data_IF_110622082032
#
_entry.id   IF_110622082032
#
_cell.length_a   1.000
_cell.length_b   1.000
_cell.length_c   1.000
_cell.angle_alpha   90.00
_cell.angle_beta   90.00
_cell.angle_gamma   90.00
#
_symmetry.space_group_name_H-M   'P 1'
#
loop_
_entity.id
_entity.type
_entity.pdbx_description
1 polymer ?
#
# COMPACT_ATOMS: atom_id res chain seq x y z
N UNK A 1 8.51 0.87 17.06
CA UNK A 1 9.35 1.63 15.45
C UNK A 1 8.99 -0.22 14.53
N UNK A 2 9.36 0.17 13.44
CA UNK A 2 9.07 -1.44 12.90
C UNK A 2 10.64 -1.56 12.54
N UNK A 3 11.55 -0.78 13.51
CA UNK A 3 12.93 -1.04 13.53
C UNK A 3 12.70 -1.68 15.20
N UNK A 4 11.70 -2.04 15.81
CA UNK A 4 11.90 -2.87 16.96
C UNK A 4 11.84 -4.00 16.66
N UNK A 5 12.70 -4.54 17.32
CA UNK A 5 12.72 -6.55 16.84
C UNK A 5 11.39 -6.97 17.23
N UNK A 6 10.73 -6.77 18.27
CA UNK A 6 10.02 -7.51 19.06
C UNK A 6 8.64 -7.54 18.42
N UNK A 7 8.46 -6.32 16.93
CA UNK A 7 7.30 -6.10 16.29
C UNK A 7 7.53 -7.17 14.94
N UNK A 8 5.86 -7.08 14.86
CA UNK A 8 5.92 -8.17 13.30
C UNK A 8 6.04 -7.29 12.11
N UNK A 9 7.10 -7.96 11.63
CA UNK A 9 7.41 -7.70 10.39
C UNK A 9 7.69 -8.49 9.12
N UNK A 10 7.00 -9.46 9.39
CA UNK A 10 6.75 -10.68 8.29
C UNK A 10 6.27 -9.84 6.86
N UNK A 11 7.01 -10.11 6.09
CA UNK A 11 6.68 -9.85 4.54
C UNK A 11 5.15 -10.79 4.18
N UNK A 12 4.46 -10.25 3.34
CA UNK A 12 3.29 -10.73 3.20
C UNK A 12 3.16 -10.44 1.60
N UNK A 13 2.62 -11.74 0.89
CA UNK A 13 2.70 -11.62 -0.35
C UNK A 13 1.48 -12.54 -1.25
N UNK A 14 0.88 -12.49 -2.24
CA UNK A 14 -0.41 -13.26 -2.78
C UNK A 14 0.05 -12.99 -4.20
N UNK A 15 -0.55 -14.52 -5.12
CA UNK A 15 -0.48 -14.12 -6.45
C UNK A 15 -1.89 -13.34 -6.83
N UNK A 16 -2.05 -12.72 -8.29
CA UNK A 16 -3.51 -11.96 -8.70
C UNK A 16 -3.45 -12.59 -9.44
N UNK A 17 -4.89 -13.44 -10.03
CA UNK A 17 -5.35 -13.40 -11.18
C UNK A 17 -5.16 -12.14 -12.34
N UNK A 18 -4.60 -11.87 -13.20
CA UNK A 18 -4.92 -10.43 -13.74
C UNK A 18 -3.79 -11.37 -15.12
N UNK A 19 -4.46 -11.05 -16.53
CA UNK A 19 -3.86 -11.03 -17.98
C UNK A 19 -2.44 -10.12 -18.26
N UNK A 20 -1.40 -10.06 -17.38
CA UNK A 20 -1.02 -8.53 -17.35
C UNK A 20 -0.37 -8.19 -19.33
N UNK A 21 -0.92 -8.76 -20.21
CA UNK A 21 -0.62 -8.61 -21.47
C UNK A 21 -1.90 -7.74 -22.18
N UNK A 22 -3.09 -8.10 -21.61
CA UNK A 22 -4.15 -7.41 -22.25
C UNK A 22 -4.99 -6.45 -21.20
N UNK A 23 -4.37 -6.68 -19.78
CA UNK A 23 -5.13 -6.31 -18.49
C UNK A 23 -4.16 -4.98 -18.05
N UNK A 24 -4.67 -4.03 -17.57
CA UNK A 24 -3.96 -3.02 -16.46
C UNK A 24 -3.74 -3.37 -15.00
N UNK A 25 -2.95 -3.40 -14.08
CA UNK A 25 -2.50 -3.43 -13.03
C UNK A 25 -3.25 -2.77 -12.48
N UNK A 26 -3.72 -2.93 -10.98
CA UNK A 26 -4.28 -2.01 -10.80
C UNK A 26 -4.31 -2.15 -9.27
N UNK A 27 -4.18 -1.05 -8.13
CA UNK A 27 -3.11 -1.10 -6.77
C UNK A 27 -4.39 -0.07 -6.18
N UNK A 28 -4.95 -0.17 -4.95
CA UNK A 28 -5.92 0.52 -4.19
C UNK A 28 -5.00 0.01 -2.76
N UNK A 29 -4.54 1.58 -2.11
CA UNK A 29 -4.29 1.44 -0.72
C UNK A 29 -4.99 2.06 0.08
N UNK A 30 -5.57 1.61 1.25
CA UNK A 30 -5.58 2.81 2.48
C UNK A 30 -4.69 2.48 3.05
N UNK A 31 -4.69 3.63 3.94
CA UNK A 31 -3.33 4.10 5.20
C UNK A 31 -4.09 5.12 5.77
N UNK A 32 -3.91 3.87 7.05
CA UNK A 32 -4.78 4.56 8.51
C UNK A 32 -3.32 4.37 9.57
N UNK A 33 -2.40 5.23 9.70
CA UNK A 33 -1.49 5.62 10.58
C UNK A 33 -0.81 4.22 10.70
N UNK A 34 -1.53 3.00 11.51
CA UNK A 34 -0.30 1.94 11.54
C UNK A 34 -1.21 0.79 10.76
N UNK A 35 -2.40 0.93 10.03
CA UNK A 35 -2.59 -0.07 8.92
C UNK A 35 -2.25 0.41 8.47
N UNK A 36 -2.16 -0.86 6.73
CA UNK A 36 -2.12 -0.39 5.62
C UNK A 36 -2.83 -1.43 5.05
N UNK A 37 -3.92 -1.67 4.33
CA UNK A 37 -4.80 -2.44 3.31
C UNK A 37 -4.22 -2.48 2.25
N UNK A 38 -4.26 -3.29 1.18
CA UNK A 38 -3.89 -3.31 -0.21
C UNK A 38 -4.77 -3.76 -0.81
N UNK A 39 -5.42 -3.65 -2.18
CA UNK A 39 -6.46 -4.43 -2.85
C UNK A 39 -5.54 -4.09 -4.11
N UNK A 40 -4.97 -5.55 -4.56
CA UNK A 40 -4.42 -5.76 -5.75
C UNK A 40 -5.81 -5.80 -6.57
N UNK A 41 -5.40 -5.78 -8.17
CA UNK A 41 -6.51 -6.59 -9.52
C UNK A 41 -7.90 -5.87 -9.06
N UNK A 42 -8.03 -4.71 -8.76
CA UNK A 42 -9.53 -4.13 -8.41
C UNK A 42 -10.29 -5.01 -7.31
N UNK A 43 -9.48 -5.88 -6.16
CA UNK A 43 -9.55 -6.84 -5.32
C UNK A 43 -9.77 -8.29 -5.59
N UNK A 44 -8.79 -8.62 -6.39
CA UNK A 44 -8.94 -10.08 -6.90
C UNK A 44 -7.94 -10.45 -5.72
N UNK A 45 -6.87 -9.66 -5.04
CA UNK A 45 -5.98 -10.09 -3.64
C UNK A 45 -6.16 -8.69 -2.94
N UNK A 46 -6.03 -9.08 -1.46
CA UNK A 46 -6.35 -8.15 -0.60
C UNK A 46 -4.87 -8.62 0.39
N UNK A 47 -3.97 -7.50 0.83
CA UNK A 47 -3.37 -8.07 2.15
C UNK A 47 -3.07 -6.54 2.74
N UNK A 48 -3.68 -6.94 4.52
CA UNK A 48 -3.59 -6.08 5.36
C UNK A 48 -2.64 -6.24 6.27
N UNK A 49 -1.90 -5.05 6.87
CA UNK A 49 -0.49 -5.31 7.32
C UNK A 49 -0.62 -4.28 8.59
N UNK A 50 0.00 -4.37 9.89
CA UNK A 50 0.09 -3.20 10.92
C UNK A 50 1.54 -2.78 10.76
N UNK A 51 1.91 -1.90 10.78
CA UNK A 51 3.36 -1.00 10.62
C UNK A 51 3.75 -0.27 12.01
N UNK A 52 4.50 -0.09 12.58
CA UNK A 52 5.10 0.98 14.00
C UNK A 52 5.71 1.82 13.52
N UNK A 53 5.80 2.87 12.40
CA UNK A 53 6.75 3.90 12.18
C UNK A 53 7.37 4.58 13.55
N UNK A 54 8.58 5.10 13.38
CA UNK A 54 9.11 6.31 14.29
C UNK A 54 9.33 7.52 13.50
N UNK A 55 9.24 7.81 12.69
CA UNK A 55 9.46 8.95 11.40
C UNK A 55 8.44 9.43 10.81
N UNK A 56 7.79 8.39 10.31
CA UNK A 56 6.98 8.88 9.34
C UNK A 56 5.12 8.65 10.06
N UNK A 57 4.92 9.82 11.25
CA UNK A 57 3.90 9.53 11.84
C UNK A 57 3.26 11.36 11.47
N UNK A 58 2.07 11.49 11.15
CA UNK A 58 1.24 11.99 10.99
C UNK A 58 1.68 12.89 9.65
N UNK A 59 2.45 14.57 10.27
CA UNK A 59 2.94 15.07 9.11
C UNK A 59 3.79 14.81 8.16
N UNK A 60 4.59 14.18 8.80
CA UNK A 60 6.18 13.55 8.06
C UNK A 60 5.81 12.20 7.28
N UNK A 61 4.57 11.81 7.62
CA UNK A 61 4.75 10.85 6.71
C UNK A 61 4.66 11.16 5.35
N UNK A 62 5.13 10.26 4.03
CA UNK A 62 5.01 10.69 2.75
C UNK A 62 4.57 9.87 2.16
N UNK A 63 3.98 9.92 0.62
CA UNK A 63 3.48 8.88 0.03
C UNK A 63 4.39 8.83 -1.74
N UNK A 64 4.79 7.56 -2.19
CA UNK A 64 5.82 8.02 -3.71
C UNK A 64 5.20 7.18 -4.39
N UNK A 65 5.44 7.13 -5.27
CA UNK A 65 4.63 6.04 -6.74
C UNK A 65 6.47 5.67 -6.72
N UNK A 66 7.14 4.64 -7.19
CA UNK A 66 8.45 4.04 -7.47
C UNK A 66 8.96 3.11 -8.26
N UNK A 67 9.73 2.86 -9.05
CA UNK A 67 9.65 1.66 -9.82
C UNK A 67 11.56 0.91 -10.07
N UNK A 68 12.02 0.35 -9.14
CA UNK A 68 13.51 -0.07 -8.79
C UNK A 68 13.44 -1.22 -9.75
N UNK A 69 12.41 -1.65 -11.07
CA UNK A 69 12.90 -2.35 -12.62
C UNK A 69 13.96 -1.29 -13.07
N UNK A 70 14.58 -2.68 -14.34
CA UNK A 70 15.42 -2.08 -15.17
C UNK A 70 14.65 -1.63 -16.54
N UNK A 71 12.87 -2.00 -16.81
CA UNK A 71 12.28 -1.56 -17.54
C UNK A 71 11.31 -0.38 -17.26
N UNK A 72 11.45 0.66 -18.10
CA UNK A 72 10.41 1.45 -17.57
C UNK A 72 8.57 0.73 -17.72
N UNK A 73 8.04 1.61 -16.46
CA UNK A 73 6.51 1.34 -16.49
C UNK A 73 5.86 2.88 -16.50
N UNK A 74 4.67 2.77 -17.16
CA UNK A 74 3.92 3.96 -17.38
C UNK A 74 2.94 3.94 -16.17
N UNK A 75 2.54 5.09 -15.15
CA UNK A 75 1.20 5.23 -14.56
C UNK A 75 0.25 5.81 -15.22
N UNK A 76 -0.78 5.07 -15.54
CA UNK A 76 -1.77 5.59 -16.22
C UNK A 76 -2.84 6.20 -15.75
N UNK A 77 -3.04 6.03 -14.50
CA UNK A 77 -3.43 7.06 -13.47
C UNK A 77 -3.36 6.75 -12.05
N UNK A 78 -2.77 7.78 -11.22
CA UNK A 78 -2.88 8.25 -9.77
C UNK A 78 -3.34 9.11 -9.51
N UNK A 79 -4.40 8.39 -8.21
CA UNK A 79 -5.09 9.35 -7.51
C UNK A 79 -5.87 9.17 -6.01
N UNK A 80 -4.41 10.21 -5.17
CA UNK A 80 -4.65 10.22 -3.78
C UNK A 80 -5.27 11.23 -3.52
N UNK A 81 -6.21 10.91 -1.94
CA UNK A 81 -7.16 11.47 -1.17
C UNK A 81 -6.59 11.29 -0.01
N UNK A 82 -6.79 12.55 0.71
CA UNK A 82 -6.56 13.01 2.21
C UNK A 82 -7.65 12.12 2.71
N UNK A 83 -8.14 11.13 3.67
CA UNK A 83 -8.73 10.63 4.24
C UNK A 83 -9.53 11.69 5.68
N UNK A 84 -10.74 11.61 5.85
CA UNK A 84 -11.35 12.52 7.17
C UNK A 84 -11.12 11.76 8.21
N UNK A 85 -10.95 11.82 9.59
CA UNK A 85 -11.22 10.93 10.42
C UNK A 85 -12.66 10.35 10.73
N UNK A 86 -13.42 9.66 10.75
CA UNK A 86 -14.60 8.62 10.76
C UNK A 86 -14.89 9.25 12.50
N UNK A 87 -16.61 9.32 12.54
CA UNK A 87 -17.26 9.03 13.70
C UNK A 87 -17.09 7.39 14.27
N UNK A 88 -16.15 7.10 14.75
CA UNK A 88 -17.18 5.83 15.25
C UNK A 88 -17.62 5.46 16.78
N UNK A 89 -18.76 5.15 17.14
CA UNK A 89 -19.65 4.74 17.86
C UNK A 89 -19.39 3.25 18.59
#
# INVERSE_FOLDING_TARGET
SSLNKDNDMTTYGTFVDVDPLHEKLSLRTLIDHSVVESFGGEGRACITARVYPTLAIHDKAKLYAFNNGTSAVKISRLSAWSMKKAKIY
#
